data_IF_000489626446
#
_entry.id   IF_000489626446
#
_cell.length_a   1.000
_cell.length_b   1.000
_cell.length_c   1.000
_cell.angle_alpha   90.00
_cell.angle_beta   90.00
_cell.angle_gamma   90.00
#
_symmetry.space_group_name_H-M   'P 1'
#
loop_
_entity.id
_entity.type
_entity.pdbx_description
1 polymer ?
#
# COMPACT_ATOMS: atom_id res chain seq x y z
N UNK A 1 -21.65 20.39 -35.39
CA UNK A 1 -20.84 20.84 -34.74
C UNK A 1 -20.97 19.81 -33.66
N UNK A 2 -21.55 19.51 -32.98
CA UNK A 2 -21.61 17.82 -31.88
C UNK A 2 -20.86 16.77 -32.22
N UNK A 3 -21.23 16.24 -33.44
CA UNK A 3 -20.42 15.19 -34.08
C UNK A 3 -18.78 15.00 -34.15
N UNK A 4 -18.14 16.52 -34.16
CA UNK A 4 -17.13 16.88 -34.30
C UNK A 4 -16.70 16.50 -33.14
N UNK A 5 -17.20 16.95 -32.08
CA UNK A 5 -16.62 17.35 -30.72
C UNK A 5 -16.54 15.72 -30.07
N UNK A 6 -17.63 15.26 -30.39
CA UNK A 6 -17.74 13.56 -30.24
C UNK A 6 -16.54 12.71 -30.80
N UNK A 7 -16.07 12.79 -31.78
CA UNK A 7 -14.90 12.34 -32.69
C UNK A 7 -13.86 12.47 -32.41
N UNK A 8 -13.53 14.11 -31.68
CA UNK A 8 -12.18 15.06 -31.05
C UNK A 8 -12.11 13.84 -29.96
N UNK A 9 -12.89 13.65 -28.82
CA UNK A 9 -13.14 13.39 -27.60
C UNK A 9 -12.81 11.67 -27.52
N UNK A 10 -13.41 11.20 -29.05
CA UNK A 10 -12.79 9.55 -28.77
C UNK A 10 -11.16 9.33 -29.41
N UNK A 11 -11.04 10.25 -29.90
CA UNK A 11 -9.80 10.91 -30.40
C UNK A 11 -8.64 10.85 -30.18
N UNK A 12 -8.83 11.32 -28.68
CA UNK A 12 -8.38 11.99 -27.60
C UNK A 12 -8.06 10.57 -26.24
N UNK A 13 -9.64 10.11 -26.19
CA UNK A 13 -9.71 8.82 -25.61
C UNK A 13 -8.93 7.91 -25.96
N UNK A 14 -8.80 7.22 -27.57
CA UNK A 14 -8.22 6.48 -27.64
C UNK A 14 -6.81 6.37 -27.61
N UNK A 15 -5.94 7.75 -28.35
CA UNK A 15 -4.35 8.06 -27.84
C UNK A 15 -4.31 8.29 -26.55
N UNK A 16 -4.86 8.26 -25.70
CA UNK A 16 -4.73 7.85 -24.07
C UNK A 16 -4.86 6.51 -23.39
N UNK A 17 -5.93 6.17 -23.69
CA UNK A 17 -5.73 4.20 -23.81
C UNK A 17 -4.34 3.69 -24.24
N UNK A 18 -4.16 3.84 -25.69
CA UNK A 18 -2.89 3.42 -26.16
C UNK A 18 -1.25 3.86 -25.64
N UNK A 19 -1.20 5.32 -24.65
CA UNK A 19 -0.14 5.53 -24.28
C UNK A 19 0.03 5.93 -23.10
N UNK A 20 -0.96 6.12 -22.43
CA UNK A 20 -1.51 5.95 -21.08
C UNK A 20 -1.88 4.57 -20.15
N UNK A 21 -1.11 4.03 -19.89
CA UNK A 21 -1.63 2.52 -19.12
C UNK A 21 -1.34 3.15 -17.79
N UNK A 22 -3.15 3.40 -17.10
CA UNK A 22 -3.01 3.42 -15.77
C UNK A 22 -2.55 2.78 -14.80
N UNK A 23 -1.95 1.38 -15.04
CA UNK A 23 -2.07 0.28 -14.25
C UNK A 23 -0.51 0.86 -13.49
N UNK A 24 0.73 1.22 -14.08
CA UNK A 24 1.67 1.27 -13.59
C UNK A 24 1.68 2.80 -12.64
N UNK A 25 1.06 3.49 -12.77
CA UNK A 25 1.05 4.82 -11.87
C UNK A 25 0.28 4.57 -10.71
N UNK A 26 -0.69 3.64 -11.19
CA UNK A 26 -1.27 3.53 -9.71
C UNK A 26 -0.73 2.62 -8.77
N UNK A 27 -0.26 1.14 -9.07
CA UNK A 27 0.20 0.74 -8.48
C UNK A 27 1.80 1.36 -7.80
N UNK A 28 2.19 2.02 -8.68
CA UNK A 28 3.26 2.79 -7.74
C UNK A 28 3.53 4.00 -7.09
N UNK A 29 1.97 4.53 -7.11
CA UNK A 29 1.45 5.60 -5.98
C UNK A 29 0.70 4.62 -4.80
N UNK A 30 0.72 3.71 -4.81
CA UNK A 30 0.00 2.75 -3.87
C UNK A 30 1.49 2.70 -2.81
N UNK A 31 2.52 2.49 -3.87
CA UNK A 31 3.56 1.61 -2.83
C UNK A 31 4.56 2.73 -2.40
N UNK A 32 4.65 4.10 -2.91
CA UNK A 32 4.94 5.00 -2.36
C UNK A 32 4.43 5.60 -1.14
N UNK A 33 3.36 4.74 -0.40
CA UNK A 33 3.05 5.16 0.72
C UNK A 33 3.73 4.32 2.06
N UNK A 34 4.23 2.93 1.49
CA UNK A 34 4.86 2.13 2.47
C UNK A 34 6.47 3.38 3.14
N UNK A 35 7.11 4.04 2.19
CA UNK A 35 7.83 4.45 3.67
C UNK A 35 7.54 5.91 4.30
N UNK A 36 6.31 6.14 3.93
CA UNK A 36 5.81 6.95 4.75
C UNK A 36 5.25 6.33 6.51
N UNK A 37 4.66 5.14 6.30
CA UNK A 37 4.80 4.00 7.25
C UNK A 37 5.82 4.04 8.14
N UNK A 38 6.94 3.45 7.61
CA UNK A 38 8.26 3.12 7.76
C UNK A 38 8.99 4.14 8.38
N UNK A 39 8.71 5.92 7.74
CA UNK A 39 9.12 6.68 8.53
C UNK A 39 8.51 7.09 9.95
N UNK A 40 7.33 6.88 10.22
CA UNK A 40 6.40 7.00 11.77
C UNK A 40 6.79 5.95 12.38
N UNK A 41 7.38 4.47 12.02
CA UNK A 41 8.01 3.56 12.60
C UNK A 41 9.37 3.80 13.62
N UNK A 42 9.98 4.61 12.88
CA UNK A 42 11.63 5.04 13.54
C UNK A 42 11.52 5.58 14.54
N UNK A 43 10.52 6.63 15.17
CA UNK A 43 10.68 6.76 16.45
C UNK A 43 10.46 5.19 18.01
N UNK A 44 9.72 4.93 17.27
CA UNK A 44 9.57 3.60 18.17
C UNK A 44 11.06 2.85 18.49
N UNK A 45 11.66 2.09 16.38
CA UNK A 45 12.74 2.04 16.67
C UNK A 45 13.79 2.63 17.34
N UNK A 46 13.86 3.76 17.45
CA UNK A 46 15.14 4.91 18.31
C UNK A 46 14.55 4.19 19.30
N UNK A 47 13.53 3.91 20.26
CA UNK A 47 13.74 4.10 21.12
C UNK A 47 14.22 2.48 22.20
N UNK A 48 13.57 1.61 21.41
CA UNK A 48 14.27 -0.18 21.37
C UNK A 48 15.24 0.01 21.19
N UNK A 49 15.79 0.95 20.23
CA UNK A 49 17.69 0.87 19.96
C UNK A 49 18.37 0.80 21.30
N UNK A 50 17.93 1.68 22.09
CA UNK A 50 18.61 2.20 23.42
C UNK A 50 18.44 1.24 24.77
N UNK A 51 17.60 0.20 24.67
CA UNK A 51 17.46 -0.77 25.30
C UNK A 51 18.43 -1.94 25.33
N UNK A 52 18.89 -3.27 26.08
CA UNK A 52 19.83 -4.28 25.74
C UNK A 52 19.00 -5.18 25.72
N UNK A 53 19.47 -5.78 24.88
CA UNK A 53 19.49 -6.67 23.58
C UNK A 53 19.81 -7.20 22.47
N UNK A 54 19.22 -8.76 22.21
CA UNK A 54 19.57 -9.05 20.65
C UNK A 54 18.65 -8.44 19.82
N UNK A 55 18.97 -8.25 18.74
CA UNK A 55 17.68 -7.26 17.73
C UNK A 55 17.23 -9.28 17.20
N UNK A 56 15.58 -8.95 17.19
CA UNK A 56 14.89 -10.09 16.87
C UNK A 56 13.84 -9.80 15.81
N UNK A 57 13.48 -10.33 14.77
CA UNK A 57 12.30 -10.06 13.51
C UNK A 57 11.06 -10.68 14.06
N UNK A 58 10.23 -10.25 14.42
CA UNK A 58 9.08 -10.74 14.53
C UNK A 58 8.05 -11.36 13.31
N UNK A 59 8.80 -12.15 12.60
CA UNK A 59 8.07 -12.50 11.33
C UNK A 59 6.53 -13.20 11.26
N UNK A 60 5.80 -13.75 12.72
CA UNK A 60 4.57 -13.54 12.73
C UNK A 60 4.10 -11.97 12.85
N UNK A 61 4.23 -10.91 13.43
CA UNK A 61 3.61 -9.75 12.79
C UNK A 61 3.98 -9.56 11.16
N UNK A 62 4.60 -9.34 10.59
CA UNK A 62 5.14 -9.26 9.26
C UNK A 62 4.39 -10.04 8.36
N UNK A 63 3.99 -11.72 8.97
CA UNK A 63 3.18 -12.27 7.97
C UNK A 63 1.66 -12.30 8.17
N UNK A 64 1.36 -12.17 9.60
CA UNK A 64 -0.35 -12.18 9.64
C UNK A 64 -0.66 -11.05 9.71
N UNK A 65 0.10 -9.76 9.44
CA UNK A 65 -0.60 -8.37 9.75
C UNK A 65 -0.21 -7.50 8.82
N UNK A 66 1.38 -7.63 8.17
CA UNK A 66 1.17 -6.72 6.95
C UNK A 66 1.11 -7.45 5.57
N UNK A 67 0.97 -8.78 5.74
CA UNK A 67 0.90 -9.28 4.76
C UNK A 67 -0.79 -9.24 4.00
N UNK A 68 -1.42 -9.16 5.40
CA UNK A 68 -2.97 -8.84 4.78
C UNK A 68 -3.73 -7.79 4.43
N UNK A 69 -2.55 -6.70 4.78
CA UNK A 69 -2.51 -5.14 4.73
C UNK A 69 -2.51 -4.82 3.47
N UNK A 70 -1.08 -5.31 3.17
CA UNK A 70 -0.15 -5.28 1.66
C UNK A 70 -1.57 -6.17 0.52
N UNK A 71 -2.37 -7.17 0.83
CA UNK A 71 -3.28 -7.45 -0.09
C UNK A 71 -4.81 -6.38 -0.38
N UNK A 72 -4.88 -5.87 0.66
CA UNK A 72 -5.68 -4.96 1.22
C UNK A 72 -5.48 -3.82 -0.15
N UNK A 73 -4.43 -3.25 0.19
CA UNK A 73 -3.75 -2.22 -0.44
C UNK A 73 -3.61 -2.51 -2.16
N UNK A 74 -3.44 -3.66 -2.63
CA UNK A 74 -3.53 -4.27 -3.87
C UNK A 74 -4.76 -5.12 -4.70
N UNK A 75 -5.94 -5.02 -3.52
CA UNK A 75 -7.08 -5.71 -4.09
C UNK A 75 -7.62 -5.17 -4.71
N UNK A 76 -7.45 -3.94 -5.72
CA UNK A 76 -8.11 -3.17 -6.90
C UNK A 76 -7.05 -4.03 -8.14
N UNK A 77 -6.10 -4.25 -8.31
CA UNK A 77 -5.40 -5.04 -9.11
C UNK A 77 -5.30 -6.66 -9.27
N UNK A 78 -6.23 -6.92 -8.28
CA UNK A 78 -6.33 -8.23 -8.39
C UNK A 78 -7.45 -8.54 -9.05
N UNK A 79 -8.23 -9.50 -10.29
CA UNK A 79 -9.30 -9.67 -10.64
C UNK A 79 -10.66 -10.50 -10.26
N UNK A 80 -9.95 -11.48 -9.18
CA UNK A 80 -10.63 -12.73 -8.80
C UNK A 80 -10.82 -12.37 -7.38
N UNK A 81 -11.10 -11.35 -6.98
CA UNK A 81 -11.31 -11.16 -5.20
C UNK A 81 -12.83 -10.92 -5.44
N UNK A 82 -13.75 -10.57 -6.10
CA UNK A 82 -14.89 -10.31 -6.22
C UNK A 82 -15.76 -11.00 -5.34
N UNK A 83 -16.65 -11.46 -4.54
CA UNK A 83 -17.36 -10.26 -4.00
C UNK A 83 -16.24 -9.99 -2.46
N UNK A 84 -16.18 -8.41 -2.76
CA UNK A 84 -15.57 -7.92 -1.20
C UNK A 84 -16.80 -6.94 -0.76
N UNK A 85 -16.70 -6.62 0.41
CA UNK A 85 -17.65 -5.66 1.03
C UNK A 85 -17.18 -4.68 0.58
N UNK A 86 -18.19 -3.76 0.55
CA UNK A 86 -18.19 -2.03 -0.42
C UNK A 86 -17.26 -1.15 0.28
N UNK A 87 -17.17 -1.39 1.70
CA UNK A 87 -16.69 -0.16 2.57
C UNK A 87 -14.79 -0.53 2.30
N UNK A 88 -14.58 -1.96 1.85
CA UNK A 88 -13.07 -2.24 1.82
C UNK A 88 -12.93 -1.42 0.41
N UNK A 89 -13.96 -1.72 -0.63
CA UNK A 89 -13.68 -1.52 -2.34
C UNK A 89 -14.08 -0.39 -2.59
N UNK A 90 -14.59 0.86 -1.66
CA UNK A 90 -14.71 1.94 -2.51
C UNK A 90 -13.67 2.91 -2.50
N UNK A 91 -12.83 2.92 -1.70
CA UNK A 91 -11.66 3.95 -0.85
C UNK A 91 -10.23 3.77 -1.45
N UNK A 92 -9.96 4.56 -2.27
CA UNK A 92 -8.63 5.23 -2.64
C UNK A 92 -7.87 5.50 -1.42
N UNK A 93 -8.51 5.92 -0.23
CA UNK A 93 -8.16 5.89 0.73
C UNK A 93 -7.23 4.75 1.38
N UNK A 94 -8.15 3.85 1.33
CA UNK A 94 -8.14 2.51 2.40
C UNK A 94 -6.78 2.28 2.08
N UNK A 95 -6.37 2.25 0.66
CA UNK A 95 -5.70 1.27 0.23
C UNK A 95 -4.29 2.25 0.80
N UNK A 96 -4.11 3.46 0.75
CA UNK A 96 -3.40 3.82 1.12
C UNK A 96 -2.75 4.20 2.41
N UNK A 97 -3.94 3.79 3.47
CA UNK A 97 -3.95 4.11 4.92
C UNK A 97 -3.43 2.65 4.76
N UNK A 98 -3.55 1.43 4.39
CA UNK A 98 -3.33 0.59 4.80
C UNK A 98 -1.96 0.12 4.51
N UNK A 99 -1.18 0.87 3.08
CA UNK A 99 -0.26 0.98 2.91
C UNK A 99 0.73 1.56 4.22
N UNK A 100 0.49 2.51 4.54
CA UNK A 100 1.06 3.34 5.62
C UNK A 100 1.42 2.05 6.89
N UNK A 101 -0.32 1.73 7.22
CA UNK A 101 -0.19 0.66 8.30
C UNK A 101 0.84 -0.50 8.29
N UNK A 102 1.10 -0.93 7.04
CA UNK A 102 2.13 -2.07 6.37
C UNK A 102 3.32 -1.73 6.95
N UNK A 103 3.82 -0.45 6.54
CA UNK A 103 5.65 0.09 7.03
C UNK A 103 5.46 0.30 8.13
N UNK A 104 4.82 0.80 8.86
CA UNK A 104 4.50 0.86 10.49
C UNK A 104 4.80 -0.21 11.26
N UNK A 105 4.32 -1.26 10.70
CA UNK A 105 3.80 -2.46 11.72
C UNK A 105 5.49 -2.92 11.49
N UNK A 106 6.00 -3.35 10.01
CA UNK A 106 6.95 -3.51 9.49
C UNK A 106 8.21 -2.67 10.60
N UNK A 107 8.62 -1.59 11.05
CA UNK A 107 9.10 -1.58 11.52
C UNK A 107 9.15 -1.72 13.01
N UNK A 108 7.84 -1.69 13.15
CA UNK A 108 8.04 -2.30 15.23
C UNK A 108 7.53 -3.97 15.09
N UNK A 109 7.63 -4.40 13.96
CA UNK A 109 7.81 -5.88 13.73
C UNK A 109 9.77 -6.15 14.61
N UNK A 110 10.42 -5.39 14.64
CA UNK A 110 11.88 -4.90 14.75
C UNK A 110 11.90 -4.98 16.71
N UNK A 111 12.15 -5.74 17.19
CA UNK A 111 11.98 -6.01 18.56
C UNK A 111 13.24 -6.30 19.56
N UNK A 112 13.60 -6.03 20.59
CA UNK A 112 14.81 -6.40 21.23
C UNK A 112 14.31 -7.89 22.12
N UNK A 113 14.86 -8.80 21.81
CA UNK A 113 14.96 -9.81 23.01
C UNK A 113 15.80 -9.54 24.13
N UNK A 114 14.73 -9.11 25.25
CA UNK A 114 15.45 -9.01 26.72
C UNK A 114 15.70 -10.85 27.20
N UNK A 115 16.59 -11.12 27.13
CA UNK A 115 17.08 -12.08 27.93
C UNK A 115 17.11 -11.98 29.75
N UNK A 116 16.12 -12.01 29.58
CA UNK A 116 14.93 -12.32 31.11
C UNK A 116 16.21 -13.69 32.14
#
# INVERSE_FOLDING_TARGET
>A
MQVMIGKFQLFFKNMGMETYSLYPWSFLSVLFYFPLGVYLGIPELLKKFRENGKWKINWLKIFFISFPLIYISFFWFIPFSYPIPNFLADTNTTFKLAMIATGFIFMNSIEKENSG
#
